data_IF_927103161989
#
_entry.id   IF_927103161989
#
_cell.length_a   1.000
_cell.length_b   1.000
_cell.length_c   1.000
_cell.angle_alpha   90.00
_cell.angle_beta   90.00
_cell.angle_gamma   90.00
#
_symmetry.space_group_name_H-M   'P 1'
#
loop_
_entity.id
_entity.type
_entity.pdbx_description
1 polymer ?
#
# COMPACT_ATOMS: atom_id res chain seq x y z
N UNK A 1 -30.65 29.73 12.44
CA UNK A 1 -30.07 29.69 11.40
C UNK A 1 -28.62 30.88 11.48
N UNK A 2 -27.50 30.41 11.46
CA UNK A 2 -26.91 29.31 10.57
C UNK A 2 -26.30 28.22 10.67
N UNK A 3 -27.12 26.77 10.02
CA UNK A 3 -26.64 25.73 9.71
C UNK A 3 -24.77 25.79 9.00
N UNK A 4 -23.29 25.99 9.68
CA UNK A 4 -22.22 26.01 8.77
C UNK A 4 -22.45 24.20 8.39
N UNK A 5 -22.97 23.78 7.15
CA UNK A 5 -22.63 22.63 6.38
C UNK A 5 -21.36 22.16 6.58
N UNK A 6 -21.35 21.28 7.69
CA UNK A 6 -20.21 20.27 7.91
C UNK A 6 -19.67 20.00 6.50
N UNK A 7 -18.65 20.38 6.12
CA UNK A 7 -18.04 20.05 4.23
C UNK A 7 -17.75 18.82 5.30
N UNK A 8 -18.17 17.71 3.51
CA UNK A 8 -18.30 16.13 4.04
C UNK A 8 -17.05 15.71 3.83
N UNK A 9 -15.80 16.11 4.79
CA UNK A 9 -14.65 16.07 4.54
C UNK A 9 -14.68 14.76 4.36
N UNK A 10 -13.46 14.37 3.19
CA UNK A 10 -13.18 13.04 2.75
C UNK A 10 -12.26 12.66 4.00
N UNK A 11 -13.21 10.69 4.55
CA UNK A 11 -12.36 10.13 5.43
C UNK A 11 -11.53 9.93 5.02
N UNK A 12 -11.10 9.79 3.90
CA UNK A 12 -9.68 9.11 3.40
C UNK A 12 -9.26 10.29 1.99
N UNK A 13 -7.86 10.67 2.52
CA UNK A 13 -7.34 11.66 1.63
C UNK A 13 -6.64 11.09 0.46
N UNK A 14 -6.20 11.34 -0.55
CA UNK A 14 -5.37 11.25 -1.50
C UNK A 14 -3.86 11.29 -1.13
N UNK A 15 -3.45 11.89 -0.03
CA UNK A 15 -2.06 11.95 0.29
C UNK A 15 -2.14 11.04 1.82
N UNK A 16 -3.04 10.74 2.45
CA UNK A 16 -2.75 9.59 3.64
C UNK A 16 -2.91 8.35 2.87
N UNK A 17 -3.97 7.92 1.74
CA UNK A 17 -3.19 6.63 0.92
C UNK A 17 -1.94 6.33 0.05
N UNK A 18 -1.51 7.56 -0.38
CA UNK A 18 0.17 7.85 -0.45
C UNK A 18 0.95 7.45 0.67
N UNK A 19 0.54 7.90 1.59
CA UNK A 19 1.48 7.68 2.96
C UNK A 19 1.70 6.82 3.05
N UNK A 20 0.32 6.04 3.51
CA UNK A 20 0.30 4.76 3.70
C UNK A 20 0.91 3.64 2.64
N UNK A 21 0.45 3.69 1.30
CA UNK A 21 1.28 2.93 0.37
C UNK A 21 2.93 2.99 0.55
N UNK A 22 3.58 4.20 0.90
CA UNK A 22 4.57 4.36 1.56
C UNK A 22 5.14 3.78 2.96
N UNK A 23 4.54 3.79 3.76
CA UNK A 23 4.54 2.78 4.73
C UNK A 23 4.83 1.27 4.92
N UNK A 24 3.96 0.65 3.69
CA UNK A 24 3.93 -0.68 3.33
C UNK A 24 5.41 -0.86 2.84
N UNK A 25 5.72 0.31 1.96
CA UNK A 25 6.87 -0.17 1.00
C UNK A 25 7.80 -0.42 1.82
N UNK A 26 7.99 0.65 2.89
CA UNK A 26 9.20 0.71 3.72
C UNK A 26 8.78 -1.03 4.56
N UNK A 27 7.47 -1.10 5.08
CA UNK A 27 7.44 -2.23 5.74
C UNK A 27 7.88 -3.66 5.09
N UNK A 28 7.91 -3.71 3.71
CA UNK A 28 8.06 -4.73 2.95
C UNK A 28 9.77 -5.11 2.42
N UNK A 29 10.73 -3.89 2.48
CA UNK A 29 11.56 -3.61 2.66
C UNK A 29 12.68 -3.88 3.54
N UNK A 30 11.95 -3.43 4.73
CA UNK A 30 12.02 -4.35 6.45
C UNK A 30 12.08 -5.55 6.27
N UNK A 31 11.32 -6.26 6.26
CA UNK A 31 10.89 -7.66 6.34
C UNK A 31 11.85 -8.40 5.04
N UNK A 32 12.29 -7.86 3.88
CA UNK A 32 12.71 -8.67 2.89
C UNK A 32 14.74 -8.55 3.79
N UNK A 33 14.85 -7.28 4.11
CA UNK A 33 16.07 -7.12 4.94
C UNK A 33 16.32 -8.08 5.96
N UNK A 34 15.45 -8.45 6.61
CA UNK A 34 15.13 -9.48 8.09
C UNK A 34 15.14 -11.08 7.51
N UNK A 35 15.63 -11.64 6.33
CA UNK A 35 15.42 -12.96 5.90
C UNK A 35 16.60 -13.61 6.51
N UNK A 36 16.11 -14.91 6.88
CA UNK A 36 16.65 -15.97 7.30
C UNK A 36 17.49 -16.19 6.62
N UNK A 37 19.00 -16.40 7.48
CA UNK A 37 20.16 -16.93 6.49
C UNK A 37 19.81 -18.21 5.59
N UNK A 38 20.04 -18.26 4.21
CA UNK A 38 19.71 -19.22 2.94
C UNK A 38 21.10 -20.07 3.74
N UNK A 39 21.38 -21.48 4.42
CA UNK A 39 22.13 -22.18 4.33
C UNK A 39 22.44 -23.31 3.15
N UNK A 40 23.72 -23.13 2.64
CA UNK A 40 24.55 -24.08 1.62
C UNK A 40 24.63 -24.93 1.92
N UNK A 41 23.83 -26.56 2.50
CA UNK A 41 24.72 -27.63 3.28
C UNK A 41 23.25 -28.26 3.31
N UNK A 42 23.82 -29.70 2.80
CA UNK A 42 23.21 -31.10 3.71
C UNK A 42 23.67 -31.12 5.19
N UNK A 43 22.83 -31.37 6.25
CA UNK A 43 23.58 -31.63 7.48
C UNK A 43 23.79 -33.42 7.47
N UNK A 44 24.42 -33.96 7.84
CA UNK A 44 24.27 -35.45 8.55
C UNK A 44 23.72 -35.58 9.67
N UNK A 45 23.42 -34.28 10.40
CA UNK A 45 22.88 -34.08 11.75
C UNK A 45 21.09 -34.27 11.01
N UNK A 46 20.00 -35.10 12.23
CA UNK A 46 18.89 -34.62 12.32
C UNK A 46 18.24 -33.28 13.02
N UNK A 47 18.87 -33.16 13.62
CA UNK A 47 18.27 -31.46 14.30
C UNK A 47 18.90 -30.38 13.13
N UNK A 48 20.26 -30.59 12.74
CA UNK A 48 20.60 -29.58 11.56
C UNK A 48 19.64 -29.57 10.97
N UNK A 49 19.29 -30.63 9.93
CA UNK A 49 18.29 -31.30 8.74
C UNK A 49 17.10 -30.09 9.21
N UNK A 50 16.29 -30.20 10.69
CA UNK A 50 14.89 -29.80 11.24
C UNK A 50 14.98 -28.12 10.84
N UNK A 51 16.34 -27.72 11.64
CA UNK A 51 16.03 -26.36 11.59
C UNK A 51 16.51 -25.79 9.74
N UNK A 52 16.98 -26.50 9.63
CA UNK A 52 17.28 -26.40 8.00
C UNK A 52 15.62 -26.28 7.48
N UNK A 53 15.20 -26.82 7.51
CA UNK A 53 13.55 -26.86 7.30
C UNK A 53 12.85 -25.98 7.70
N UNK A 54 13.02 -25.36 8.85
CA UNK A 54 12.31 -24.61 9.63
C UNK A 54 12.83 -23.10 9.21
N UNK A 55 14.35 -22.66 8.84
CA UNK A 55 14.78 -21.81 7.85
C UNK A 55 14.05 -21.60 6.46
N UNK A 56 13.67 -22.54 5.57
CA UNK A 56 12.81 -22.74 4.61
C UNK A 56 11.76 -21.87 4.52
N UNK A 57 11.06 -22.70 5.65
CA UNK A 57 9.66 -22.20 6.02
C UNK A 57 9.29 -20.79 6.44
N UNK A 58 9.99 -20.15 7.08
CA UNK A 58 10.53 -18.99 7.93
C UNK A 58 10.35 -18.18 6.44
N UNK A 59 11.83 -18.77 5.86
CA UNK A 59 12.22 -17.65 4.47
C UNK A 59 10.56 -17.31 3.64
N UNK A 60 9.81 -18.55 2.89
CA UNK A 60 8.95 -18.46 2.48
C UNK A 60 7.72 -17.92 3.32
N UNK A 61 7.29 -17.92 4.19
CA UNK A 61 6.51 -16.99 4.85
C UNK A 61 6.98 -15.37 4.81
N UNK A 62 8.02 -14.78 5.09
CA UNK A 62 8.76 -13.96 4.74
C UNK A 62 8.17 -13.22 3.50
N UNK A 63 9.01 -14.07 2.39
CA UNK A 63 8.29 -13.78 1.34
C UNK A 63 6.99 -13.74 0.33
N UNK A 64 5.79 -14.40 0.97
CA UNK A 64 4.57 -14.58 1.33
C UNK A 64 4.28 -12.60 1.91
N UNK A 65 4.13 -12.72 3.00
CA UNK A 65 4.12 -11.61 3.96
C UNK A 65 4.50 -10.06 3.22
N UNK A 66 5.89 -10.02 2.57
CA UNK A 66 6.13 -9.40 1.74
C UNK A 66 5.39 -8.82 0.42
N UNK A 67 5.22 -10.03 -0.15
CA UNK A 67 4.67 -10.09 -2.01
C UNK A 67 2.55 -8.88 -1.21
N UNK A 68 2.09 -9.74 -0.38
CA UNK A 68 1.15 -9.04 0.12
C UNK A 68 1.13 -7.98 0.39
N UNK A 69 1.77 -7.57 1.01
CA UNK A 69 2.30 -5.88 2.11
C UNK A 69 2.41 -4.78 0.07
N UNK A 70 3.34 -5.49 -0.66
CA UNK A 70 3.89 -4.65 -1.63
C UNK A 70 2.69 -4.81 -2.79
N UNK A 71 1.71 -5.43 -2.31
CA UNK A 71 0.11 -5.97 -3.43
C UNK A 71 -0.91 -4.73 -2.39
N UNK A 72 -1.10 -4.97 -1.29
CA UNK A 72 -1.60 -3.40 -0.95
C UNK A 72 -0.87 -2.15 -0.61
N UNK A 73 0.34 -1.86 -1.11
CA UNK A 73 0.90 -0.93 -1.47
C UNK A 73 0.11 0.02 -2.82
N UNK A 74 0.33 -1.32 -3.89
CA UNK A 74 0.24 -0.97 -4.86
C UNK A 74 -1.46 -0.91 -5.31
N UNK A 75 -2.59 -0.99 -4.76
CA UNK A 75 -3.49 -0.99 -4.47
C UNK A 75 -4.08 0.81 -4.10
N UNK A 76 -2.76 0.76 -2.58
CA UNK A 76 -3.14 2.14 -2.21
C UNK A 76 -3.19 3.13 -3.11
N UNK A 77 -1.96 2.90 -3.97
CA UNK A 77 -1.63 3.88 -4.78
C UNK A 77 -2.52 3.95 -6.03
N UNK A 78 -3.11 3.62 -6.24
CA UNK A 78 -4.14 3.20 -7.65
C UNK A 78 -5.61 4.01 -7.39
N UNK A 79 -5.84 3.45 -5.97
CA UNK A 79 -6.82 4.35 -5.49
C UNK A 79 -6.57 5.70 -5.18
N UNK A 80 -5.02 6.05 -4.49
CA UNK A 80 -4.88 7.61 -4.64
C UNK A 80 -5.11 7.94 -6.25
N UNK A 81 -4.51 7.11 -7.33
CA UNK A 81 -4.74 8.23 -8.49
C UNK A 81 -6.22 8.31 -8.91
N UNK A 82 -7.10 7.20 -8.70
CA UNK A 82 -8.31 6.97 -9.44
C UNK A 82 -9.14 8.62 -8.19
N UNK A 83 -8.69 8.90 -7.15
CA UNK A 83 -9.23 9.72 -6.24
C UNK A 83 -8.88 11.19 -7.23
N UNK A 84 -7.27 11.58 -7.63
CA UNK A 84 -7.00 12.62 -8.42
C UNK A 84 -7.56 12.70 -9.48
N UNK A 85 -7.87 11.77 -10.24
CA UNK A 85 -8.50 11.80 -11.62
C UNK A 85 -9.67 12.28 -11.53
N UNK A 86 -10.79 11.83 -9.77
CA UNK A 86 -12.09 12.11 -10.37
C UNK A 86 -12.41 13.12 -9.90
N UNK A 87 -11.36 14.17 -9.24
CA UNK A 87 -11.39 15.56 -8.61
C UNK A 87 -11.26 16.35 -9.94
N UNK A 88 -10.17 16.17 -11.27
CA UNK A 88 -10.13 16.91 -11.89
C UNK A 88 -11.04 16.59 -13.02
N UNK A 89 -11.69 15.10 -12.93
CA UNK A 89 -13.04 15.24 -13.93
C UNK A 89 -14.33 15.62 -13.28
N UNK A 90 -14.51 15.86 -12.22
CA UNK A 90 -15.47 16.75 -11.83
C UNK A 90 -15.51 17.93 -11.59
N UNK A 91 -14.22 18.65 -11.47
CA UNK A 91 -13.61 19.84 -11.46
C UNK A 91 -14.10 20.64 -12.72
N UNK A 92 -13.80 19.38 -14.11
CA UNK A 92 -13.77 20.24 -15.21
C UNK A 92 -15.84 20.23 -15.75
N UNK A 93 -16.25 19.01 -15.27
CA UNK A 93 -17.62 18.61 -15.52
C UNK A 93 -18.45 20.46 -14.60
N UNK A 94 -18.11 20.66 -13.19
CA UNK A 94 -18.64 21.59 -12.75
C UNK A 94 -18.26 23.03 -13.62
N UNK A 95 -16.50 23.22 -13.98
CA UNK A 95 -16.66 24.35 -14.91
C UNK A 95 -17.53 25.05 -16.16
N UNK A 96 -17.90 23.37 -16.73
CA UNK A 96 -18.81 23.43 -17.67
C UNK A 96 -20.57 23.76 -17.33
N UNK A 97 -20.85 23.59 -16.12
CA UNK A 97 -22.39 23.55 -15.72
C UNK A 97 -21.98 25.07 -14.97
N UNK A 98 -21.08 25.80 -15.10
CA UNK A 98 -21.09 27.42 -14.54
C UNK A 98 -21.35 28.52 -15.23
N UNK A 99 -22.69 29.20 -15.55
CA UNK A 99 -23.09 29.54 -16.64
C UNK A 99 -21.72 31.26 -16.89
N UNK A 100 -21.57 30.85 -17.59
CA UNK A 100 -20.93 32.19 -18.38
C UNK A 100 -21.28 33.57 -17.90
N UNK A 101 -21.34 34.41 -16.99
CA UNK A 101 -22.45 35.42 -16.78
C UNK A 101 -21.56 36.12 -18.13
N UNK A 102 -22.58 35.88 -19.90
CA UNK A 102 -22.29 36.91 -20.64
C UNK A 102 -22.97 38.08 -19.90
N UNK A 103 -21.91 39.68 -19.97
CA UNK A 103 -22.40 40.40 -20.00
C UNK A 103 -23.75 41.56 -21.20
#
# INVERSE_FOLDING_TARGET
MESRGAATELRVSEDGLRAEAGWCEALAASLAASSAPTLVGSSVLASAAAVNAAHAQIAAAGLRCSSRIQATAAALTRVSASYGENEVHSAAEFRALSPVKAC
#
